data_IF_559549478980
#
_entry.id   IF_559549478980
#
_cell.length_a   1.000
_cell.length_b   1.000
_cell.length_c   1.000
_cell.angle_alpha   90.00
_cell.angle_beta   90.00
_cell.angle_gamma   90.00
#
_symmetry.space_group_name_H-M   'P 1'
#
loop_
_entity.id
_entity.type
_entity.pdbx_description
1 polymer ?
#
# COMPACT_ATOMS: atom_id res chain seq x y z
N UNK A 1 10.90 0.89 -16.14
CA UNK A 1 9.36 1.84 -15.84
C UNK A 1 8.46 0.72 -15.80
N UNK A 2 7.56 0.71 -15.06
CA UNK A 2 6.05 0.45 -14.30
C UNK A 2 4.99 1.39 -14.27
N UNK A 3 4.01 0.63 -15.28
CA UNK A 3 3.15 1.96 -15.76
C UNK A 3 1.31 1.29 -14.65
N UNK A 4 1.07 -0.07 -14.45
CA UNK A 4 0.05 -0.80 -13.63
C UNK A 4 0.02 -1.63 -12.53
N UNK A 5 2.18 -1.81 -12.20
CA UNK A 5 2.13 -2.05 -10.78
C UNK A 5 1.79 -1.24 -9.69
N UNK A 6 0.86 -1.72 -8.74
CA UNK A 6 0.21 -1.25 -7.41
C UNK A 6 1.19 -1.41 -6.34
N UNK A 7 2.19 -2.67 -6.47
CA UNK A 7 2.56 -3.72 -5.53
C UNK A 7 3.70 -2.64 -4.56
N UNK A 8 3.10 -2.58 -3.14
CA UNK A 8 3.93 -2.32 -2.26
C UNK A 8 5.47 -2.29 -1.79
N UNK A 9 5.49 -3.70 -2.09
CA UNK A 9 6.63 -4.60 -2.23
C UNK A 9 8.08 -3.85 -3.30
N UNK A 10 7.26 -3.18 -4.23
CA UNK A 10 8.35 -2.83 -5.07
C UNK A 10 8.77 -0.99 -4.72
N UNK A 11 8.25 -1.00 -3.34
CA UNK A 11 9.02 0.25 -2.96
C UNK A 11 10.37 0.05 -2.03
N UNK A 12 11.11 -1.27 -2.10
CA UNK A 12 12.21 -1.46 -1.39
C UNK A 12 13.43 -1.19 -2.21
N UNK A 13 13.57 0.32 -1.97
CA UNK A 13 14.69 0.96 -3.40
C UNK A 13 16.40 -0.10 -2.74
N UNK A 14 16.40 -0.80 -1.46
CA UNK A 14 17.49 -1.77 -1.50
C UNK A 14 18.00 -2.81 -2.79
N UNK A 15 16.50 -3.27 -3.05
CA UNK A 15 16.90 -4.29 -3.93
C UNK A 15 16.17 -3.44 -5.18
N UNK A 16 15.45 -3.00 -5.38
CA UNK A 16 14.51 -2.28 -6.61
C UNK A 16 14.95 -1.05 -7.08
N UNK A 17 16.25 -0.60 -7.14
CA UNK A 17 17.06 0.57 -7.37
C UNK A 17 16.99 1.17 -8.26
N UNK A 18 16.54 0.57 -9.60
CA UNK A 18 16.14 1.57 -10.75
C UNK A 18 14.76 1.50 -11.24
N UNK A 19 14.16 0.72 -10.18
CA UNK A 19 12.32 0.81 -10.69
C UNK A 19 12.16 1.93 -10.34
N UNK A 20 11.11 2.63 -11.51
CA UNK A 20 10.43 3.86 -11.90
C UNK A 20 8.86 3.21 -11.81
N UNK A 21 7.80 3.65 -11.37
CA UNK A 21 6.11 3.08 -11.72
C UNK A 21 5.77 4.68 -11.24
N UNK A 22 5.04 4.93 -12.29
CA UNK A 22 4.02 5.74 -12.50
C UNK A 22 2.55 5.90 -11.63
N UNK A 23 1.82 4.31 -11.71
CA UNK A 23 1.22 3.88 -10.80
C UNK A 23 1.52 4.41 -9.08
N UNK A 24 0.40 4.63 -8.64
CA UNK A 24 0.38 5.17 -6.71
C UNK A 24 0.58 3.51 -6.31
N UNK A 25 1.12 2.77 -5.21
CA UNK A 25 0.96 2.07 -4.67
C UNK A 25 0.38 1.69 -3.74
N UNK A 26 -0.55 0.56 -3.87
CA UNK A 26 -1.66 0.43 -3.20
C UNK A 26 -1.23 0.57 -1.35
N UNK A 27 -0.75 1.07 -0.93
CA UNK A 27 0.00 1.78 0.95
C UNK A 27 -0.31 2.98 0.59
N UNK A 28 -0.54 4.07 -0.73
CA UNK A 28 -0.78 5.53 -0.46
C UNK A 28 -2.56 5.31 0.34
N UNK A 29 -3.40 4.55 -0.56
CA UNK A 29 -4.45 5.28 0.45
C UNK A 29 -4.59 4.61 1.57
N UNK A 30 -3.54 4.38 2.34
CA UNK A 30 -3.71 3.83 3.97
C UNK A 30 -3.84 5.48 4.91
N UNK A 31 -2.77 6.40 4.23
CA UNK A 31 -3.36 7.73 4.50
C UNK A 31 -4.71 8.28 4.98
N UNK A 32 -5.60 7.71 3.55
CA UNK A 32 -6.43 8.18 3.45
C UNK A 32 -7.67 7.64 4.24
N UNK A 33 -7.58 6.41 4.48
CA UNK A 33 -8.07 5.39 5.55
C UNK A 33 -8.03 5.93 6.85
N UNK A 34 -6.70 6.18 7.30
CA UNK A 34 -6.29 6.76 8.67
C UNK A 34 -7.04 7.98 8.84
N UNK A 35 -7.23 8.92 8.06
CA UNK A 35 -7.84 10.18 8.33
C UNK A 35 -9.45 10.40 8.28
N UNK A 36 -9.83 9.21 7.31
CA UNK A 36 -11.53 9.01 7.33
C UNK A 36 -11.81 8.40 9.05
N UNK A 37 -10.80 7.22 9.47
CA UNK A 37 -11.08 6.76 11.12
C UNK A 37 -11.16 7.73 11.77
N UNK A 38 -9.94 8.96 11.94
CA UNK A 38 -9.83 9.65 12.66
C UNK A 38 -11.22 10.93 12.79
N UNK A 39 -11.54 11.13 11.22
CA UNK A 39 -12.94 12.34 11.33
C UNK A 39 -13.82 11.80 11.83
N UNK A 40 -14.18 10.44 11.94
CA UNK A 40 -15.15 10.26 12.71
C UNK A 40 -15.07 8.83 13.91
N UNK A 41 -13.59 9.18 14.55
CA UNK A 41 -13.54 8.80 15.88
C UNK A 41 -13.65 7.47 16.20
N UNK A 42 -13.12 7.18 15.47
CA UNK A 42 -13.56 5.45 15.55
C UNK A 42 -12.40 4.57 16.45
N UNK A 43 -12.68 4.24 17.30
CA UNK A 43 -11.30 3.63 18.15
C UNK A 43 -10.79 2.30 17.93
N UNK A 44 -11.46 1.60 17.67
CA UNK A 44 -11.34 0.50 16.92
C UNK A 44 -11.95 -0.16 15.38
N UNK A 45 -10.84 -0.58 14.79
CA UNK A 45 -10.89 -1.20 13.39
C UNK A 45 -10.35 -2.84 13.60
N UNK A 46 -11.54 -3.74 12.06
CA UNK A 46 -11.16 -4.92 11.96
C UNK A 46 -10.38 -4.93 10.42
N UNK A 47 -9.59 -6.13 10.15
CA UNK A 47 -9.08 -6.16 8.83
C UNK A 47 -9.18 -7.18 8.37
N UNK A 48 -10.19 -7.26 7.31
CA UNK A 48 -9.79 -8.66 6.21
C UNK A 48 -9.40 -8.55 5.54
N UNK A 49 -8.54 -9.52 4.74
CA UNK A 49 -7.38 -9.64 3.99
C UNK A 49 -7.57 -10.87 2.72
N UNK A 50 -7.35 -11.34 1.36
CA UNK A 50 -7.23 -12.74 1.00
C UNK A 50 -5.82 -12.83 1.17
N UNK A 51 -5.33 -13.84 1.01
CA UNK A 51 -3.98 -14.90 1.22
C UNK A 51 -3.68 -15.04 0.14
N UNK A 52 -3.32 -13.96 -0.09
CA UNK A 52 -2.31 -13.57 -1.60
C UNK A 52 -0.82 -13.82 -1.53
N UNK A 53 -0.04 -14.36 -2.03
CA UNK A 53 1.63 -14.02 -1.98
C UNK A 53 1.79 -12.65 -2.37
N UNK A 54 1.13 -11.61 -2.24
CA UNK A 54 1.14 -10.12 -2.42
C UNK A 54 1.98 -9.37 -1.79
N UNK A 55 1.92 -10.06 0.45
CA UNK A 55 2.85 -9.60 0.87
C UNK A 55 3.59 -10.05 1.39
N UNK A 56 4.23 -11.16 1.02
CA UNK A 56 5.25 -12.14 1.56
C UNK A 56 6.23 -10.59 1.65
N UNK A 57 6.75 -10.29 3.04
CA UNK A 57 7.52 -9.62 3.70
C UNK A 57 9.44 -10.09 3.58
#
# INVERSE_FOLDING_TARGET
LSYASVSPALSKREVYKTLVSVAQADSSYNVARMLFIKHFRWDTVATIYEDMEKFSL
#
